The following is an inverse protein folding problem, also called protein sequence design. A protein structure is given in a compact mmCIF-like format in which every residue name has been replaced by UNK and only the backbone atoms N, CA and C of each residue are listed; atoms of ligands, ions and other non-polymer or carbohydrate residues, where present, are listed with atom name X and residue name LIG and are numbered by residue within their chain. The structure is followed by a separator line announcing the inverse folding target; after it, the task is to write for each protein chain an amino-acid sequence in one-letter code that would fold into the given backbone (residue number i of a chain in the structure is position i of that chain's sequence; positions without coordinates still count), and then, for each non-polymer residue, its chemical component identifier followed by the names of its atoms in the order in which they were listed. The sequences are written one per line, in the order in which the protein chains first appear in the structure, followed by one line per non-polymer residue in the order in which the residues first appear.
data_IF_293277271952
#
_entry.id   IF_293277271952
#
_cell.length_a   1.000
_cell.length_b   1.000
_cell.length_c   1.000
_cell.angle_alpha   90.00
_cell.angle_beta   90.00
_cell.angle_gamma   90.00
#
_symmetry.space_group_name_H-M   'P 1'
#
loop_
_entity.id
_entity.type
_entity.pdbx_description
1 polymer ?
#
# COMPACT_ATOMS: atom_id res chain seq x y z
N UNK A 1 11.97 -5.23 -2.70
CA UNK A 1 10.92 -4.27 -3.09
C UNK A 1 9.46 -5.42 -4.34
N UNK A 2 10.33 -5.52 -5.04
CA UNK A 2 9.70 -6.28 -6.33
C UNK A 2 9.28 -7.75 -6.07
N UNK A 3 10.54 -8.48 -5.29
CA UNK A 3 10.49 -9.80 -4.83
C UNK A 3 10.34 -10.34 -3.63
N UNK A 4 9.71 -9.23 -2.89
CA UNK A 4 8.88 -9.45 -1.41
C UNK A 4 10.11 -10.17 -0.56
N UNK A 5 10.86 -10.72 -0.93
CA UNK A 5 12.02 -11.16 -0.03
C UNK A 5 12.34 -10.31 1.56
N UNK A 6 12.61 -11.33 2.57
CA UNK A 6 12.71 -10.91 3.67
C UNK A 6 13.96 -10.79 3.60
N UNK A 7 15.08 -9.95 4.37
CA UNK A 7 16.25 -10.03 4.83
C UNK A 7 16.33 -9.90 6.56
N UNK A 8 17.46 -10.71 6.82
CA UNK A 8 17.48 -10.84 7.88
C UNK A 8 18.51 -9.39 8.91
N UNK A 9 18.31 -9.14 10.08
CA UNK A 9 19.06 -7.17 10.92
C UNK A 9 20.12 -7.26 10.52
N UNK A 10 21.16 -8.01 10.04
CA UNK A 10 22.81 -8.19 9.57
C UNK A 10 22.45 -7.54 8.25
N UNK A 11 21.69 -8.55 7.25
CA UNK A 11 21.41 -7.89 5.74
C UNK A 11 20.93 -6.21 5.54
N UNK A 12 20.08 -6.16 6.60
CA UNK A 12 19.53 -4.77 6.49
C UNK A 12 20.85 -3.88 7.06
N UNK A 13 21.41 -4.09 7.89
CA UNK A 13 22.39 -3.20 8.50
C UNK A 13 23.55 -3.17 7.18
N UNK A 14 23.89 -4.20 6.85
CA UNK A 14 25.10 -4.35 5.00
C UNK A 14 24.74 -3.40 4.01
N UNK A 15 23.23 -3.25 3.77
CA UNK A 15 22.67 -2.37 3.10
C UNK A 15 22.22 -1.12 3.44
N UNK A 16 22.10 -0.84 4.57
CA UNK A 16 22.22 0.47 5.25
C UNK A 16 20.93 1.02 4.96
N UNK A 17 19.50 -0.22 5.67
CA UNK A 17 18.53 -0.06 5.81
C UNK A 17 18.48 0.47 7.38
N UNK A 18 18.94 -0.12 8.37
CA UNK A 18 19.09 0.45 9.61
C UNK A 18 20.32 0.85 9.63
N UNK A 19 20.80 1.39 10.91
CA UNK A 19 21.70 1.77 11.39
C UNK A 19 23.03 1.28 12.73
N UNK A 20 21.87 -0.05 13.15
CA UNK A 20 22.84 -0.88 14.27
C UNK A 20 21.68 -2.05 13.88
N UNK A 21 22.17 -3.24 15.12
CA UNK A 21 21.56 -4.53 15.23
C UNK A 21 22.46 -4.89 16.36
N UNK A 22 21.21 -5.10 17.53
CA UNK A 22 21.34 -5.75 19.26
C UNK A 22 20.55 -7.21 19.36
N UNK A 23 20.89 -7.67 20.13
CA UNK A 23 20.26 -8.73 20.63
C UNK A 23 18.75 -8.27 20.81
N UNK A 24 18.19 -9.12 21.04
CA UNK A 24 15.99 -8.53 21.02
C UNK A 24 16.56 -8.05 22.62
N UNK A 25 16.70 -8.61 23.80
CA UNK A 25 16.50 -7.96 24.93
C UNK A 25 17.87 -6.80 25.35
N UNK A 26 18.47 -6.33 24.13
CA UNK A 26 19.12 -5.16 24.72
C UNK A 26 19.22 -3.91 23.36
N UNK A 27 17.95 -4.40 22.63
CA UNK A 27 17.49 -3.00 21.87
C UNK A 27 17.86 -1.84 22.72
N UNK A 28 17.05 -1.71 23.60
CA UNK A 28 16.35 -0.61 24.27
C UNK A 28 17.38 -0.16 25.03
N UNK A 29 19.01 -1.10 25.39
CA UNK A 29 19.93 -0.28 26.13
C UNK A 29 20.78 0.47 24.60
N UNK A 30 20.31 -0.56 23.14
CA UNK A 30 21.16 0.58 22.18
C UNK A 30 20.40 1.68 21.78
N UNK A 31 19.70 1.58 21.82
CA UNK A 31 18.58 2.95 22.04
C UNK A 31 19.19 3.86 22.68
N UNK A 32 19.28 3.83 24.11
CA UNK A 32 19.47 4.87 25.06
C UNK A 32 20.85 4.89 24.95
N UNK A 33 22.00 4.56 24.60
CA UNK A 33 23.78 4.32 24.23
C UNK A 33 23.30 5.77 23.26
N UNK A 34 22.80 5.46 22.36
CA UNK A 34 22.83 6.60 21.17
C UNK A 34 22.10 7.59 21.42
N UNK A 35 20.95 7.50 22.43
CA UNK A 35 20.42 8.95 22.90
C UNK A 35 21.01 9.66 23.74
N UNK A 36 21.33 9.19 25.01
CA UNK A 36 22.38 9.15 25.87
C UNK A 36 23.33 10.04 25.59
N UNK A 37 24.22 9.48 23.61
CA UNK A 37 25.51 10.06 23.65
C UNK A 37 25.01 11.55 23.05
N UNK A 38 23.81 11.26 22.28
CA UNK A 38 23.13 13.05 21.36
C UNK A 38 23.09 14.50 21.97
N UNK A 39 22.53 13.45 23.94
CA UNK A 39 22.39 14.64 24.59
C UNK A 39 23.79 15.27 25.31
N UNK A 40 24.97 14.85 24.61
CA UNK A 40 25.63 15.54 25.38
C UNK A 40 26.35 16.27 23.70
N UNK A 41 25.77 16.70 23.00
CA UNK A 41 26.27 17.08 21.67
C UNK A 41 25.50 18.61 21.81
N UNK A 42 25.74 19.31 20.50
CA UNK A 42 25.26 20.81 20.16
C UNK A 42 23.63 20.31 20.16
N UNK A 43 22.72 20.81 20.88
CA UNK A 43 21.69 21.13 20.22
C UNK A 43 20.90 21.68 18.57
N UNK A 44 21.85 22.38 18.47
CA UNK A 44 22.00 23.70 17.31
C UNK A 44 22.41 22.73 16.11
N UNK A 45 23.56 22.26 16.79
CA UNK A 45 24.46 21.55 14.83
C UNK A 45 23.36 19.87 15.26
N UNK A 46 23.05 19.15 16.25
CA UNK A 46 22.17 18.25 15.70
C UNK A 46 20.99 18.56 15.07
N UNK A 47 20.80 19.62 15.00
CA UNK A 47 18.89 20.33 14.70
C UNK A 47 19.32 20.48 12.59
N UNK A 48 20.17 21.46 12.99
CA UNK A 48 20.96 21.48 11.10
C UNK A 48 20.78 20.15 11.14
N UNK A 49 22.04 19.68 11.55
CA UNK A 49 22.74 18.72 10.72
C UNK A 49 21.25 17.46 10.32
N UNK A 50 20.00 17.28 11.11
CA UNK A 50 19.07 16.59 10.88
C UNK A 50 18.36 17.08 9.78
N UNK A 51 18.50 18.11 9.65
CA UNK A 51 17.57 18.86 7.91
C UNK A 51 18.55 18.73 7.34
N UNK A 52 19.89 18.95 7.16
CA UNK A 52 20.65 18.90 6.20
C UNK A 52 20.87 17.42 5.41
N UNK A 53 21.14 16.40 6.39
CA UNK A 53 21.20 14.82 5.82
C UNK A 53 19.43 14.60 4.92
N UNK A 54 19.13 15.11 5.80
CA UNK A 54 17.25 14.95 5.16
C UNK A 54 16.93 15.29 3.47
N UNK A 55 17.79 16.32 3.25
CA UNK A 55 17.56 17.22 2.25
C UNK A 55 17.08 16.79 1.04
N UNK A 56 18.01 15.66 0.21
CA UNK A 56 17.51 15.07 -0.98
C UNK A 56 16.46 14.23 -0.74
N UNK A 57 16.18 13.39 0.69
CA UNK A 57 15.15 12.56 0.91
C UNK A 57 13.99 13.60 0.67
N UNK A 58 13.80 14.62 1.54
CA UNK A 58 12.42 15.63 1.14
C UNK A 58 12.51 16.06 0.16
N UNK A 59 13.24 16.53 -0.59
CA UNK A 59 12.77 17.12 -2.14
C UNK A 59 12.66 16.25 -2.92
N UNK A 60 13.35 14.67 -3.27
CA UNK A 60 12.38 13.81 -3.72
C UNK A 60 11.37 13.42 -3.18
N UNK A 61 11.06 13.17 -1.75
CA UNK A 61 9.66 12.49 -1.86
C UNK A 61 8.51 13.59 -1.77
N UNK A 62 9.00 14.65 -1.51
CA UNK A 62 7.91 15.61 -1.50
C UNK A 62 7.53 15.80 -3.04
N UNK A 63 8.35 15.77 -3.90
CA UNK A 63 8.00 15.76 -5.49
C UNK A 63 7.21 14.74 -5.89
N UNK A 64 7.58 13.45 -5.25
CA UNK A 64 7.46 12.05 -6.06
C UNK A 64 6.39 11.17 -5.16
N UNK A 65 5.79 12.15 -4.19
CA UNK A 65 4.53 11.14 -2.77
C UNK A 65 3.17 11.34 -3.25
N UNK A 66 2.73 12.31 -4.31
CA UNK A 66 1.76 12.72 -4.94
C UNK A 66 1.48 11.70 -5.99
N UNK A 67 2.18 10.97 -6.45
CA UNK A 67 1.76 10.02 -7.57
C UNK A 67 1.72 8.54 -7.02
N UNK A 68 1.95 8.69 -5.85
CA UNK A 68 1.79 7.18 -4.85
C UNK A 68 0.74 7.31 -4.07
N UNK A 69 0.55 8.44 -3.37
CA UNK A 69 -1.08 8.63 -2.71
C UNK A 69 -2.24 9.32 -3.89
N UNK A 70 -2.02 9.30 -5.10
CA UNK A 70 -2.97 9.13 -5.98
C UNK A 70 -3.21 7.65 -6.59
N UNK A 71 -2.10 6.82 -7.05
CA UNK A 71 -2.26 5.64 -7.28
C UNK A 71 -2.99 4.99 -6.17
N UNK A 72 -2.84 5.24 -4.69
CA UNK A 72 -3.53 4.52 -3.97
C UNK A 72 -4.81 4.82 -3.43
N UNK A 73 -4.98 5.68 -4.00
CA UNK A 73 -6.28 6.37 -3.60
C UNK A 73 -7.31 5.93 -4.41
N UNK A 74 -6.79 5.95 -5.85
CA UNK A 74 -7.97 5.55 -7.07
C UNK A 74 -8.23 4.30 -6.88
N UNK A 75 -6.92 3.36 -6.87
CA UNK A 75 -6.76 1.66 -7.14
C UNK A 75 -7.56 0.78 -5.73
N UNK A 76 -7.62 1.47 -4.35
CA UNK A 76 -7.54 0.65 -3.72
C UNK A 76 -8.90 -0.06 -3.31
N UNK A 77 -9.46 0.45 -3.79
CA UNK A 77 -11.06 -0.08 -4.19
C UNK A 77 -11.49 -1.18 -5.58
N UNK A 78 -10.33 -1.49 -6.18
CA UNK A 78 -10.20 -2.39 -7.07
C UNK A 78 -10.06 -3.59 -7.19
N UNK A 79 -10.00 -4.41 -8.20
CA UNK A 79 -10.10 -5.66 -7.53
C UNK A 79 -9.43 -6.49 -7.26
N UNK A 80 -7.67 -6.46 -7.34
CA UNK A 80 -6.35 -6.40 -7.24
C UNK A 80 -6.67 -6.60 -5.61
N UNK A 81 -6.40 -5.07 -5.36
CA UNK A 81 -6.18 -4.86 -3.93
C UNK A 81 -7.34 -4.93 -2.94
N UNK A 82 -8.38 -5.11 -2.98
CA UNK A 82 -9.69 -5.61 -2.81
C UNK A 82 -9.24 -7.32 -2.50
N UNK A 83 -9.16 -7.97 -3.11
CA UNK A 83 -8.98 -9.49 -3.33
C UNK A 83 -7.96 -9.70 -1.97
N UNK A 84 -6.61 -8.87 -2.43
CA UNK A 84 -5.30 -9.31 -1.87
C UNK A 84 -5.50 -9.05 -0.27
N UNK A 85 -6.18 -7.74 0.31
CA UNK A 85 -6.54 -7.34 1.08
C UNK A 85 -7.42 -8.09 2.42
N UNK A 86 -8.40 -8.93 1.46
CA UNK A 86 -9.31 -9.54 1.79
C UNK A 86 -8.83 -11.16 2.36
N UNK A 87 -8.34 -11.26 0.90
CA UNK A 87 -7.27 -12.62 1.46
C UNK A 87 -5.84 -12.99 2.59
N UNK A 88 -5.81 -11.96 2.60
CA UNK A 88 -4.73 -11.50 4.05
C UNK A 88 -5.29 -11.31 5.45
N UNK A 89 -6.35 -10.49 5.81
CA UNK A 89 -7.79 -10.77 6.30
C UNK A 89 -8.11 -12.13 6.74
N UNK A 90 -8.84 -12.73 5.68
CA UNK A 90 -8.97 -14.22 5.99
C UNK A 90 -7.63 -15.27 5.78
N UNK A 91 -6.55 -14.69 6.15
CA UNK A 91 -5.35 -15.55 5.95
C UNK A 91 -5.28 -16.96 5.22
N UNK A 92 -5.81 -16.40 4.18
CA UNK A 92 -5.48 -17.17 2.77
C UNK A 92 -4.15 -17.51 2.13
N UNK A 93 -3.66 -19.04 2.23
CA UNK A 93 -2.47 -19.50 2.32
C UNK A 93 -1.84 -19.21 0.77
N UNK A 94 -2.93 -19.46 -0.43
CA UNK A 94 -2.91 -19.45 -1.81
C UNK A 94 -2.85 -18.30 -2.12
N UNK A 95 -2.15 -18.12 -3.17
CA UNK A 95 -1.99 -16.39 -4.03
C UNK A 95 -3.39 -16.20 -4.85
N UNK A 96 -3.84 -14.86 -4.99
CA UNK A 96 -5.00 -14.47 -5.44
C UNK A 96 -4.19 -14.02 -6.58
N UNK A 97 -3.32 -13.37 -7.27
CA UNK A 97 -2.75 -13.09 -8.27
C UNK A 97 -2.60 -14.15 -9.55
N UNK A 98 -2.66 -15.34 -9.24
CA UNK A 98 -3.06 -16.32 -10.83
C UNK A 98 -3.98 -15.64 -11.59
N UNK A 99 -5.25 -15.88 -10.62
CA UNK A 99 -6.92 -15.94 -11.18
C UNK A 99 -6.95 -14.32 -11.93
N UNK A 100 -6.55 -12.89 -10.75
CA UNK A 100 -6.56 -11.53 -11.47
C UNK A 100 -6.10 -11.73 -12.74
N UNK A 101 -4.47 -12.21 -13.41
CA UNK A 101 -4.11 -12.25 -14.04
C UNK A 101 -4.45 -12.73 -15.17
N UNK A 102 -5.65 -14.38 -15.07
CA UNK A 102 -5.99 -14.69 -16.05
C UNK A 102 -7.25 -14.02 -16.68
N UNK A 103 -8.04 -13.35 -15.44
CA UNK A 103 -9.47 -12.41 -15.82
C UNK A 103 -8.56 -11.24 -16.46
N UNK A 104 -7.34 -10.44 -16.46
CA UNK A 104 -7.09 -9.45 -17.02
C UNK A 104 -6.59 -9.85 -18.47
N UNK A 105 -5.75 -11.19 -18.51
CA UNK A 105 -6.01 -11.49 -19.91
C UNK A 105 -6.72 -11.75 -20.73
N UNK A 106 -8.08 -12.20 -20.37
CA UNK A 106 -9.41 -12.76 -20.91
C UNK A 106 -10.04 -10.88 -21.28
N UNK A 107 -9.58 -9.78 -20.68
CA UNK A 107 -9.49 -8.54 -20.97
C UNK A 107 -11.28 -7.94 -20.29
N UNK A 108 -11.36 -8.86 -18.99
CA UNK A 108 -11.74 -8.02 -17.72
C UNK A 108 -10.94 -7.05 -17.40
N UNK A 109 -12.19 -6.30 -17.25
CA UNK A 109 -11.47 -4.63 -16.25
C UNK A 109 -11.55 -5.08 -15.00
N UNK A 110 -10.38 -4.89 -14.28
CA UNK A 110 -9.62 -4.69 -13.08
C UNK A 110 -9.45 -3.40 -11.99
N UNK A 111 -10.49 -2.30 -12.67
CA UNK A 111 -10.77 -1.56 -12.07
C UNK A 111 -11.91 -1.25 -11.70
N UNK A 112 -12.78 -2.17 -11.39
CA UNK A 112 -14.17 -1.74 -10.56
C UNK A 112 -14.58 -3.33 -10.29
N UNK A 113 -14.84 -3.28 -9.13
CA UNK A 113 -15.12 -4.64 -8.20
C UNK A 113 -17.14 -4.89 -9.10
N UNK A 114 -17.11 -5.87 -9.80
CA UNK A 114 -18.57 -5.96 -10.33
C UNK A 114 -18.71 -5.17 -11.87
N UNK A 115 -17.94 -5.21 -12.03
CA UNK A 115 -17.57 -4.00 -14.07
C UNK A 115 -17.62 -2.58 -13.64
N UNK A 116 -17.48 -1.88 -14.82
CA UNK A 116 -17.66 -1.02 -14.79
C UNK A 116 -19.39 -0.09 -14.80
N UNK A 117 -19.29 1.39 -14.06
CA UNK A 117 -20.69 1.70 -13.92
C UNK A 117 -21.42 1.79 -15.18
N UNK A 118 -22.02 1.05 -16.43
CA UNK A 118 -22.67 1.28 -17.14
C UNK A 118 -23.85 1.01 -16.97
N UNK A 119 -24.64 0.32 -16.73
CA UNK A 119 -25.67 -0.31 -16.49
C UNK A 119 -27.02 0.67 -16.11
N UNK A 120 -28.07 0.42 -16.49
CA UNK A 120 -28.81 1.15 -16.51
C UNK A 120 -30.05 -0.22 -15.95
N UNK A 121 -31.33 0.72 -15.28
CA UNK A 121 -32.69 0.23 -14.73
C UNK A 121 -33.90 0.54 -15.67
N UNK A 122 -34.09 0.16 -16.63
CA UNK A 122 -35.40 0.27 -17.22
C UNK A 122 -36.47 0.85 -16.66
N UNK A 123 -36.80 0.13 -15.44
CA UNK A 123 -38.05 -0.23 -14.64
C UNK A 123 -37.93 1.42 -13.75
N UNK A 124 -37.15 1.57 -13.42
CA UNK A 124 -36.92 2.60 -12.30
C UNK A 124 -35.92 3.67 -12.93
N UNK A 125 -35.59 3.71 -13.86
CA UNK A 125 -34.16 4.70 -14.48
C UNK A 125 -33.10 5.12 -14.06
N UNK A 126 -32.63 4.08 -12.26
CA UNK A 126 -31.41 4.21 -11.78
C UNK A 126 -30.16 3.93 -13.10
N UNK A 127 -29.13 4.49 -12.89
CA UNK A 127 -28.05 4.80 -13.91
C UNK A 127 -26.63 4.20 -13.25
N UNK A 128 -25.74 4.25 -13.78
CA UNK A 128 -24.58 4.35 -13.21
C UNK A 128 -24.44 2.88 -12.33
N UNK A 129 -24.95 1.50 -12.42
CA UNK A 129 -25.36 0.47 -12.02
C UNK A 129 -23.50 -0.53 -12.31
N UNK A 130 -23.54 -0.93 -11.78
CA UNK A 130 -22.06 -1.92 -12.29
C UNK A 130 -22.50 -3.42 -13.10
N UNK A 131 -22.03 -3.40 -14.23
CA UNK A 131 -22.24 -3.91 -15.81
C UNK A 131 -22.39 -5.59 -15.07
N UNK A 132 -21.82 -5.79 -13.88
CA UNK A 132 -22.34 -7.26 -14.12
C UNK A 132 -23.36 -8.00 -12.96
N UNK A 133 -24.07 -6.19 -12.59
CA UNK A 133 -25.01 -6.87 -11.28
C UNK A 133 -26.35 -7.31 -12.36
N UNK A 134 -26.90 -8.25 -11.57
CA UNK A 134 -28.12 -9.37 -12.00
C UNK A 134 -29.25 -8.28 -11.64
N UNK A 135 -29.47 -7.28 -10.43
CA UNK A 135 -30.30 -7.00 -9.98
C UNK A 135 -30.65 -5.21 -10.04
N UNK A 136 -31.54 -3.95 -9.64
CA UNK A 136 -31.10 -3.13 -9.59
C UNK A 136 -30.92 -2.77 -8.09
N UNK A 137 -29.87 -2.18 -7.76
CA UNK A 137 -29.64 -1.83 -6.36
C UNK A 137 -30.54 -0.71 -6.12
N UNK A 138 -31.43 -0.07 -6.78
CA UNK A 138 -32.62 0.72 -6.20
C UNK A 138 -33.90 0.09 -5.88
N UNK A 139 -34.26 -0.71 -6.75
CA UNK A 139 -35.73 -1.26 -6.99
C UNK A 139 -35.59 -2.38 -6.92
N UNK A 140 -34.77 -3.26 -6.52
CA UNK A 140 -34.74 -4.48 -7.06
C UNK A 140 -35.32 -5.84 -8.11
N UNK A 141 -35.58 -4.80 -9.56
CA UNK A 141 -36.00 -5.20 -10.45
C UNK A 141 -34.44 -6.12 -10.82
N UNK A 142 -35.21 -7.21 -11.72
CA UNK A 142 -33.77 -7.68 -12.77
C UNK A 142 -33.58 -6.85 -13.60
N UNK A 143 -31.68 -6.58 -14.15
CA UNK A 143 -31.35 -6.05 -15.28
C UNK A 143 -31.26 -7.12 -16.31
N UNK A 144 -31.72 -6.74 -17.55
CA UNK A 144 -31.15 -7.68 -18.62
C UNK A 144 -29.42 -7.22 -19.58
#
# INVERSE_FOLDING_TARGET
VMLSQSISAEEALKLGVVNAVAPLGKLDDKVREMVDRMLTLSPASLHYYKLHLNFWRDLVWDLTWEQAKEWFSLHIGSVEPAAGLWAFKEKKKESVYPGIRKMLAEGVDGQFPYGPYMAFCERCGAKYLPSESVYCLKCGAKLK
#
